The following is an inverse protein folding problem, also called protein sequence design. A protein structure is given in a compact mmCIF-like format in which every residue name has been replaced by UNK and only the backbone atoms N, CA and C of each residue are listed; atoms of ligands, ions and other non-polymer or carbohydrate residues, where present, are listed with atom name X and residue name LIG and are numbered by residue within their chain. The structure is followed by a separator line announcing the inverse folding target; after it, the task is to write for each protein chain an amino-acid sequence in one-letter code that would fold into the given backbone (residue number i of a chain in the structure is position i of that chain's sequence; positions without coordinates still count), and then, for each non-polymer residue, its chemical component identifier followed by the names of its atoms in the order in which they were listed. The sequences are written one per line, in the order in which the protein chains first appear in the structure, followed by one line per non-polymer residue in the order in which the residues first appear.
data_IF_342793636403
#
_entry.id   IF_342793636403
#
_cell.length_a   1.000
_cell.length_b   1.000
_cell.length_c   1.000
_cell.angle_alpha   90.00
_cell.angle_beta   90.00
_cell.angle_gamma   90.00
#
_symmetry.space_group_name_H-M   'P 1'
#
loop_
_entity.id
_entity.type
_entity.pdbx_description
1 polymer ?
#
# COMPACT_ATOMS: atom_id res chain seq x y z
N UNK A 1 -38.19 35.81 27.45
CA UNK A 1 -38.23 34.38 26.98
C UNK A 1 -36.53 34.29 26.08
N UNK A 2 -36.06 33.66 26.58
CA UNK A 2 -34.69 33.06 25.96
C UNK A 2 -34.88 31.74 24.67
N UNK A 3 -34.46 32.46 23.56
CA UNK A 3 -34.86 31.24 22.67
C UNK A 3 -33.45 30.04 22.94
N UNK A 4 -33.87 28.95 23.04
CA UNK A 4 -32.41 27.99 22.89
C UNK A 4 -32.46 26.93 21.79
N UNK A 5 -31.21 27.24 21.52
CA UNK A 5 -30.84 26.45 20.11
C UNK A 5 -30.18 25.06 20.43
N UNK A 6 -31.15 24.13 19.77
CA UNK A 6 -31.01 22.79 19.36
C UNK A 6 -29.98 22.66 18.34
N UNK A 7 -28.91 22.44 18.88
CA UNK A 7 -27.65 22.02 17.64
C UNK A 7 -27.82 20.57 17.01
N UNK A 8 -28.37 20.07 16.23
CA UNK A 8 -27.97 18.73 15.93
C UNK A 8 -27.06 18.56 15.44
N UNK A 9 -26.29 17.56 16.12
CA UNK A 9 -25.18 17.40 15.60
C UNK A 9 -25.15 15.45 14.78
N UNK A 10 -25.83 16.30 13.73
CA UNK A 10 -25.66 14.55 12.63
C UNK A 10 -24.33 14.08 12.41
N UNK A 11 -23.85 12.85 12.90
CA UNK A 11 -22.89 12.58 13.11
C UNK A 11 -22.75 11.49 11.52
N UNK A 12 -22.16 11.60 10.62
CA UNK A 12 -22.27 11.19 9.60
C UNK A 12 -21.01 10.33 9.89
N UNK A 13 -21.69 8.94 9.73
CA UNK A 13 -20.39 7.15 10.40
C UNK A 13 -19.99 7.43 8.78
N UNK A 14 -19.31 7.05 8.29
CA UNK A 14 -18.76 6.78 6.70
C UNK A 14 -17.78 4.84 7.44
N UNK A 15 -19.28 4.31 6.59
CA UNK A 15 -18.92 2.76 6.92
C UNK A 15 -18.04 2.94 5.54
N UNK A 16 -16.84 2.99 6.13
CA UNK A 16 -15.96 2.14 5.16
C UNK A 16 -16.18 0.50 4.44
N UNK A 17 -16.58 0.22 3.48
CA UNK A 17 -16.82 -1.21 3.40
C UNK A 17 -15.54 -1.43 2.77
N UNK A 18 -14.96 -2.43 3.34
CA UNK A 18 -13.39 -2.45 3.00
C UNK A 18 -13.51 -3.74 1.49
N UNK A 19 -13.80 -3.17 0.29
CA UNK A 19 -13.28 -3.35 -0.93
C UNK A 19 -11.79 -2.72 -0.76
N UNK A 20 -10.99 -4.12 -0.83
CA UNK A 20 -9.24 -3.74 -0.95
C UNK A 20 -8.99 -3.02 -2.44
N UNK A 21 -9.16 -1.80 -2.72
CA UNK A 21 -8.33 -1.14 -4.09
C UNK A 21 -7.80 -1.74 -4.65
N UNK A 22 -8.37 -1.70 -6.06
CA UNK A 22 -7.60 -2.81 -6.93
C UNK A 22 -5.93 -2.45 -6.69
N UNK A 23 -4.99 -3.25 -7.46
CA UNK A 23 -3.92 -3.48 -7.73
C UNK A 23 -3.64 -1.90 -8.86
N UNK A 24 -2.80 -0.93 -8.42
CA UNK A 24 -2.68 0.24 -9.01
C UNK A 24 -0.84 0.01 -8.94
N UNK A 25 0.00 0.07 -10.48
CA UNK A 25 1.37 0.03 -10.50
C UNK A 25 1.64 1.55 -9.88
N UNK A 26 3.26 1.05 -9.65
CA UNK A 26 3.66 2.78 -9.33
C UNK A 26 3.96 3.35 -10.62
N UNK A 27 3.78 4.39 -10.57
CA UNK A 27 4.65 5.36 -11.90
C UNK A 27 6.21 5.85 -12.09
N UNK A 28 6.92 5.72 -12.75
CA UNK A 28 8.02 5.98 -13.15
C UNK A 28 8.38 7.01 -12.80
N UNK A 29 9.61 7.93 -11.96
CA UNK A 29 9.31 9.25 -11.59
C UNK A 29 8.28 9.61 -10.06
N UNK A 30 7.70 8.87 -9.35
CA UNK A 30 7.29 9.01 -8.43
C UNK A 30 8.33 9.05 -7.40
N UNK A 31 8.06 9.48 -6.15
CA UNK A 31 9.35 9.64 -4.90
C UNK A 31 8.48 8.30 -4.03
N UNK A 32 9.86 8.36 -2.86
CA UNK A 32 9.70 6.78 -2.14
C UNK A 32 8.10 7.15 -1.28
N UNK A 33 7.88 8.72 -0.92
CA UNK A 33 6.64 9.42 0.02
C UNK A 33 5.26 8.65 -1.08
N UNK A 34 5.12 9.20 -1.93
CA UNK A 34 3.84 8.85 -2.93
C UNK A 34 3.88 7.23 -2.92
N UNK A 35 5.19 6.23 -3.41
CA UNK A 35 5.18 4.59 -3.06
C UNK A 35 4.16 4.53 -1.90
N UNK A 36 5.14 5.14 -0.38
CA UNK A 36 4.65 4.58 0.88
C UNK A 36 2.90 5.42 1.00
N UNK A 37 2.87 6.26 0.50
CA UNK A 37 1.02 6.55 0.33
C UNK A 37 0.41 5.57 0.06
N UNK A 38 0.58 5.01 -0.95
CA UNK A 38 -0.03 4.03 -1.59
C UNK A 38 -0.04 2.81 -1.22
N UNK A 39 1.36 2.09 -0.44
CA UNK A 39 1.50 0.38 -0.43
C UNK A 39 2.22 0.30 1.02
N UNK A 40 1.93 1.62 1.91
CA UNK A 40 2.57 1.32 3.34
C UNK A 40 3.51 1.38 3.12
N UNK A 41 4.60 1.09 4.57
CA UNK A 41 5.79 0.87 4.52
C UNK A 41 6.28 -0.74 3.49
N UNK A 42 7.45 -0.74 2.98
CA UNK A 42 8.18 -1.89 2.31
C UNK A 42 8.62 -2.98 3.64
N UNK A 43 8.26 -4.34 2.87
CA UNK A 43 8.43 -5.37 3.78
C UNK A 43 9.97 -5.97 3.89
N UNK A 44 10.96 -5.04 2.95
CA UNK A 44 11.83 -5.24 2.48
C UNK A 44 12.62 -4.04 1.97
N UNK A 45 13.68 -3.67 2.60
CA UNK A 45 14.69 -2.50 1.11
C UNK A 45 16.21 -3.33 1.43
N UNK A 46 16.34 -2.98 0.50
CA UNK A 46 17.95 -3.46 -0.51
C UNK A 46 18.24 -2.72 -1.04
N UNK A 47 19.88 -2.95 -1.57
CA UNK A 47 20.40 -1.99 -2.81
C UNK A 47 20.71 -3.53 -3.84
N UNK A 48 20.74 -2.81 -5.06
CA UNK A 48 21.42 -3.68 -6.05
C UNK A 48 23.02 -3.47 -6.29
N UNK A 49 23.23 -4.13 -7.02
CA UNK A 49 24.30 -4.43 -7.24
C UNK A 49 25.14 -2.71 -7.95
N UNK A 50 24.58 -1.76 -8.46
CA UNK A 50 24.58 -0.30 -8.95
C UNK A 50 24.54 0.63 -7.96
N UNK A 51 23.90 -0.01 -6.80
CA UNK A 51 23.93 0.72 -5.42
C UNK A 51 21.98 1.40 -5.64
N UNK A 52 21.71 0.97 -6.24
CA UNK A 52 20.07 1.64 -6.39
C UNK A 52 19.15 0.96 -5.46
N UNK A 53 18.44 1.61 -4.32
CA UNK A 53 17.43 1.36 -3.75
C UNK A 53 16.34 0.55 -4.24
N UNK A 54 16.46 -0.44 -3.64
CA UNK A 54 15.10 -1.80 -4.26
C UNK A 54 14.08 -2.01 -3.02
N UNK A 55 13.04 -1.43 -2.85
CA UNK A 55 11.76 -1.79 -2.29
C UNK A 55 10.91 -3.31 -2.44
N UNK A 56 10.85 -4.03 -1.42
CA UNK A 56 10.18 -5.23 -1.95
C UNK A 56 8.47 -5.19 -0.95
N UNK A 57 7.43 -5.10 -1.43
CA UNK A 57 6.01 -5.29 -1.11
C UNK A 57 5.07 -6.91 -1.04
N UNK A 58 4.96 -7.50 0.17
CA UNK A 58 3.93 -8.64 -0.15
C UNK A 58 2.48 -8.35 -0.19
N UNK A 59 2.01 -8.16 -1.26
CA UNK A 59 0.91 -8.22 -1.33
C UNK A 59 -0.01 -8.96 -1.18
N UNK A 60 -1.45 -9.18 -0.13
CA UNK A 60 -2.10 -9.77 0.24
C UNK A 60 -1.48 -10.74 1.37
N UNK A 61 -0.55 -10.43 1.83
CA UNK A 61 -0.18 -11.29 3.23
C UNK A 61 -1.04 -11.43 4.45
N UNK A 62 -2.11 -10.50 4.61
CA UNK A 62 -3.29 -11.04 4.90
C UNK A 62 -4.14 -12.00 5.21
N UNK A 63 -3.98 -12.43 4.03
CA UNK A 63 -4.89 -14.18 3.37
C UNK A 63 -4.07 -15.17 4.00
N UNK A 64 -2.94 -15.00 4.05
CA UNK A 64 -1.89 -16.11 4.40
C UNK A 64 -1.73 -16.30 6.05
N UNK A 65 -2.82 -15.94 6.85
CA UNK A 65 -2.69 -15.89 8.34
C UNK A 65 -4.17 -16.49 8.67
N UNK A 66 -4.82 -16.77 7.41
CA UNK A 66 -6.28 -17.07 7.53
C UNK A 66 -6.31 -18.75 7.89
N UNK A 67 -6.59 -19.42 8.69
CA UNK A 67 -6.47 -21.13 8.62
C UNK A 67 -6.87 -21.89 7.88
N UNK A 68 -8.08 -21.33 6.88
CA UNK A 68 -8.40 -21.66 5.77
C UNK A 68 -7.79 -21.82 4.61
N UNK A 69 -7.37 -20.54 4.69
CA UNK A 69 -6.75 -20.12 2.94
C UNK A 69 -5.27 -20.01 2.58
N UNK A 70 -4.74 -19.95 4.15
CA UNK A 70 -3.13 -20.39 4.38
C UNK A 70 -1.96 -20.89 3.47
N UNK A 71 -2.93 -22.23 3.08
CA UNK A 71 -2.30 -23.16 2.34
C UNK A 71 -2.36 -22.58 0.75
N UNK A 72 -3.31 -22.13 0.39
CA UNK A 72 -3.64 -21.78 -0.75
C UNK A 72 -3.59 -20.03 -1.21
N UNK A 73 -3.01 -19.22 -0.53
CA UNK A 73 -3.28 -18.04 -0.29
C UNK A 73 -2.05 -17.23 -0.84
N UNK A 74 -2.75 -17.18 -2.26
CA UNK A 74 -2.19 -16.47 -3.35
C UNK A 74 -1.57 -15.22 -3.38
N UNK A 75 -0.44 -15.04 -2.71
CA UNK A 75 0.38 -13.72 -2.97
C UNK A 75 0.79 -12.81 -3.94
N UNK A 76 1.02 -11.71 -4.23
CA UNK A 76 1.84 -10.99 -4.94
C UNK A 76 3.08 -10.67 -4.38
N UNK A 77 4.41 -10.37 -5.10
CA UNK A 77 5.64 -9.37 -4.80
C UNK A 77 5.65 -8.34 -5.53
N UNK A 78 5.78 -7.06 -5.10
CA UNK A 78 6.13 -5.59 -5.75
C UNK A 78 7.43 -5.52 -5.63
N UNK A 79 8.44 -5.66 -6.45
CA UNK A 79 9.61 -5.12 -6.42
C UNK A 79 9.91 -3.74 -7.18
N UNK A 80 10.16 -2.65 -6.51
CA UNK A 80 10.04 -1.17 -6.81
C UNK A 80 11.85 -0.88 -6.85
N UNK A 81 12.15 -0.37 -7.97
CA UNK A 81 13.63 0.10 -8.25
C UNK A 81 13.57 1.76 -7.97
N UNK A 82 14.70 2.49 -7.18
CA UNK A 82 14.74 4.08 -6.89
C UNK A 82 15.94 4.32 -7.57
N UNK A 83 16.28 4.72 -8.34
CA UNK A 83 17.34 5.64 -8.67
C UNK A 83 17.96 6.89 -7.20
N UNK A 84 19.10 7.41 -7.38
CA UNK A 84 20.06 7.90 -6.04
C UNK A 84 19.25 9.30 -5.76
N UNK A 85 18.12 9.83 -6.85
CA UNK A 85 17.89 10.39 -5.85
C UNK A 85 16.23 10.09 -5.34
N UNK A 86 16.04 8.72 -5.16
CA UNK A 86 14.59 8.71 -4.37
C UNK A 86 13.41 8.18 -5.50
N UNK A 87 13.49 8.44 -6.61
CA UNK A 87 12.41 8.38 -7.64
C UNK A 87 12.78 6.95 -8.33
N UNK A 88 11.26 6.53 -8.56
CA UNK A 88 10.71 5.07 -9.06
C UNK A 88 11.98 5.08 -10.90
N UNK A 89 11.91 4.14 -10.73
CA UNK A 89 13.08 3.58 -12.19
C UNK A 89 12.29 2.81 -12.54
N UNK A 90 11.82 1.50 -12.11
CA UNK A 90 11.80 0.07 -12.51
C UNK A 90 10.61 -0.16 -11.36
N UNK A 91 9.68 -0.77 -11.81
CA UNK A 91 8.90 -1.99 -11.17
C UNK A 91 9.16 -3.31 -11.67
N UNK A 92 8.83 -4.58 -10.83
CA UNK A 92 7.69 -5.53 -11.14
C UNK A 92 6.68 -6.19 -10.48
N UNK A 93 6.40 -7.24 -10.64
CA UNK A 93 5.25 -7.78 -9.72
C UNK A 93 5.74 -9.31 -10.27
N UNK A 94 5.07 -10.59 -9.25
CA UNK A 94 5.41 -11.96 -9.45
C UNK A 94 4.49 -12.45 -9.06
N UNK A 95 3.92 -13.23 -9.02
CA UNK A 95 2.85 -13.92 -8.49
C UNK A 95 3.09 -15.19 -7.93
N UNK A 96 3.17 -15.67 -6.63
CA UNK A 96 3.82 -17.06 -6.05
C UNK A 96 2.28 -17.83 -5.96
#
# INVERSE_FOLDING_TARGET
MKAMLITIITSFTLISSGFSKPFEPPHVGETKGQVRAIYHEPDGISFDSSGQEVWTYVLGKGQMFIPIYGAFAKYRSLIVIFNRRGRVTQWSTESQ
#
